data_IF_706117370545
#
_entry.id   IF_706117370545
#
_cell.length_a   1.000
_cell.length_b   1.000
_cell.length_c   1.000
_cell.angle_alpha   90.00
_cell.angle_beta   90.00
_cell.angle_gamma   90.00
#
_symmetry.space_group_name_H-M   'P 1'
#
loop_
_entity.id
_entity.type
_entity.pdbx_description
1 polymer ?
#
# COMPACT_ATOMS: atom_id res chain seq x y z
N UNK A 1 -15.98 -5.80 27.56
CA UNK A 1 -15.01 -6.44 26.34
C UNK A 1 -14.17 -5.02 26.70
N UNK A 2 -12.87 -5.41 27.40
CA UNK A 2 -11.83 -4.33 26.89
C UNK A 2 -11.19 -4.20 25.29
N UNK A 3 -11.49 -3.20 24.83
CA UNK A 3 -11.01 -3.40 23.26
C UNK A 3 -9.18 -2.99 23.31
N UNK A 4 -8.85 -4.19 23.17
CA UNK A 4 -7.71 -4.43 22.73
C UNK A 4 -7.66 -3.35 21.58
N UNK A 5 -6.74 -2.32 22.05
CA UNK A 5 -5.87 -1.39 20.64
C UNK A 5 -5.27 -2.27 20.12
N UNK A 6 -5.85 -3.04 18.73
CA UNK A 6 -4.76 -4.03 18.07
C UNK A 6 -3.58 -3.12 17.53
N UNK A 7 -2.53 -3.77 18.00
CA UNK A 7 -1.65 -3.26 17.19
C UNK A 7 -1.08 -3.25 16.17
N UNK A 8 -0.93 -2.23 15.24
CA UNK A 8 -0.47 -3.07 13.49
C UNK A 8 0.13 -4.71 13.79
N UNK A 9 0.20 -4.85 13.02
CA UNK A 9 0.80 -6.22 12.65
C UNK A 9 2.68 -5.71 12.29
N UNK A 10 3.30 -6.87 12.90
CA UNK A 10 5.20 -6.48 12.73
C UNK A 10 5.12 -6.19 11.06
N UNK A 11 6.49 -5.56 11.01
CA UNK A 11 6.92 -5.14 9.65
C UNK A 11 7.50 -6.51 9.21
N UNK A 12 7.51 -6.66 8.04
CA UNK A 12 7.82 -8.18 7.59
C UNK A 12 8.16 -7.77 5.82
N UNK A 13 7.50 -7.31 5.52
CA UNK A 13 7.62 -6.83 3.99
C UNK A 13 9.13 -6.24 3.71
N UNK A 14 9.18 -5.20 4.24
CA UNK A 14 10.28 -4.54 3.89
C UNK A 14 11.15 -3.97 5.29
N UNK A 15 12.61 -2.82 4.97
CA UNK A 15 13.42 -2.57 5.74
C UNK A 15 12.69 -0.69 6.15
N UNK A 16 12.40 -0.81 4.89
CA UNK A 16 12.05 0.97 4.53
C UNK A 16 10.66 1.11 3.61
N UNK A 17 10.32 2.31 3.73
CA UNK A 17 9.18 2.50 3.23
C UNK A 17 10.00 2.91 1.54
N UNK A 18 10.92 3.43 1.53
CA UNK A 18 11.70 3.37 0.16
C UNK A 18 11.32 1.73 -0.80
N UNK A 19 11.97 0.91 -0.05
CA UNK A 19 11.88 -0.73 -0.40
C UNK A 19 10.02 -1.68 -0.72
N UNK A 20 9.49 -0.88 0.09
CA UNK A 20 8.02 -0.77 -0.21
C UNK A 20 7.68 -0.22 -1.12
N UNK A 21 8.11 1.52 -1.42
CA UNK A 21 7.34 1.67 -3.04
C UNK A 21 7.65 1.09 -4.16
N UNK A 22 9.15 0.51 -4.01
CA UNK A 22 9.52 -0.46 -5.70
C UNK A 22 8.60 -1.64 -5.78
N UNK A 23 8.22 -2.08 -4.97
CA UNK A 23 7.13 -3.33 -4.86
C UNK A 23 5.88 -2.77 -5.55
N UNK A 24 5.40 -1.72 -5.40
CA UNK A 24 4.40 -0.74 -6.37
C UNK A 24 4.51 -0.82 -7.63
N UNK A 25 5.09 -1.01 -8.10
CA UNK A 25 5.99 -0.94 -9.76
C UNK A 25 4.41 -1.67 -10.18
N UNK A 26 3.90 -1.10 -11.26
CA UNK A 26 3.39 -1.90 -12.34
C UNK A 26 3.85 -1.88 -13.71
N UNK A 27 4.18 -2.74 -14.08
CA UNK A 27 4.54 -2.84 -15.47
C UNK A 27 3.61 -3.18 -16.71
N UNK A 28 3.51 -2.05 -17.27
CA UNK A 28 2.67 -1.89 -18.83
C UNK A 28 3.12 -3.17 -19.47
N UNK A 29 2.16 -4.01 -19.17
CA UNK A 29 1.85 -5.26 -19.96
C UNK A 29 0.63 -4.71 -20.84
N UNK A 30 1.15 -5.76 -22.28
CA UNK A 30 0.29 -6.00 -23.32
C UNK A 30 -1.62 -6.30 -22.89
N UNK A 31 -1.95 -6.06 -22.04
CA UNK A 31 -3.27 -6.71 -21.72
C UNK A 31 -4.14 -5.45 -22.34
N UNK A 32 -5.48 -6.03 -21.80
CA UNK A 32 -6.29 -5.03 -22.24
C UNK A 32 -7.01 -4.50 -21.32
N UNK A 33 -7.44 -2.83 -21.21
CA UNK A 33 -7.65 -1.85 -20.47
C UNK A 33 -8.77 -2.80 -19.29
N UNK A 34 -9.77 -3.33 -19.69
CA UNK A 34 -11.11 -4.19 -18.71
C UNK A 34 -10.00 -5.20 -18.02
N UNK A 35 -9.14 -5.55 -18.29
CA UNK A 35 -8.26 -6.79 -17.46
C UNK A 35 -7.45 -6.07 -16.64
N UNK A 36 -6.80 -4.88 -16.92
CA UNK A 36 -6.32 -4.47 -15.71
C UNK A 36 -7.53 -3.46 -15.18
N UNK A 37 -9.02 -2.65 -15.31
CA UNK A 37 -9.73 -2.77 -14.82
C UNK A 37 -10.06 -4.22 -13.26
N UNK A 38 -10.58 -5.14 -13.67
CA UNK A 38 -10.67 -6.21 -13.13
C UNK A 38 -9.75 -6.50 -11.90
N UNK A 39 -8.47 -6.46 -12.06
CA UNK A 39 -7.59 -6.52 -11.62
C UNK A 39 -7.52 -5.15 -10.37
N UNK A 40 -7.26 -4.26 -10.80
CA UNK A 40 -7.58 -3.15 -10.09
C UNK A 40 -9.06 -3.27 -8.96
N UNK A 41 -9.69 -3.73 -9.13
CA UNK A 41 -10.67 -3.98 -8.31
C UNK A 41 -10.43 -4.72 -7.50
N UNK A 42 -9.98 -5.94 -7.53
CA UNK A 42 -9.37 -7.06 -7.01
C UNK A 42 -8.42 -6.81 -5.75
N UNK A 43 -7.65 -5.73 -6.44
CA UNK A 43 -6.44 -5.32 -5.63
C UNK A 43 -7.02 -4.69 -4.40
N UNK A 44 -8.07 -3.44 -4.91
CA UNK A 44 -8.41 -2.79 -3.90
C UNK A 44 -9.16 -3.46 -2.67
N UNK A 45 -9.95 -4.26 -2.73
CA UNK A 45 -11.05 -5.26 -2.13
C UNK A 45 -9.67 -5.90 -0.87
N UNK A 46 -8.40 -6.30 -1.66
CA UNK A 46 -7.61 -6.78 -0.84
C UNK A 46 -6.67 -5.91 -0.20
N UNK A 47 -6.42 -4.24 -0.44
CA UNK A 47 -6.23 -3.64 0.13
C UNK A 47 -6.98 -3.23 1.36
N UNK A 48 -8.13 -3.08 1.29
CA UNK A 48 -9.41 -2.79 2.10
C UNK A 48 -9.46 -4.05 3.37
N UNK A 49 -9.18 -5.28 2.67
CA UNK A 49 -9.14 -6.71 3.75
C UNK A 49 -7.75 -6.74 4.60
N UNK A 50 -6.75 -6.02 4.27
CA UNK A 50 -5.21 -5.98 4.38
C UNK A 50 -5.22 -4.84 5.48
N UNK A 51 -6.17 -3.64 5.10
CA UNK A 51 -6.41 -2.26 6.25
C UNK A 51 -7.28 -2.78 7.41
N UNK A 52 -8.22 -3.72 7.40
CA UNK A 52 -8.94 -4.35 8.26
C UNK A 52 -8.39 -5.35 9.02
N UNK A 53 -6.85 -5.59 8.72
CA UNK A 53 -6.44 -7.00 9.20
C UNK A 53 -4.96 -6.19 10.33
N UNK A 54 -5.05 -5.10 9.84
CA UNK A 54 -3.93 -3.58 10.54
C UNK A 54 -2.54 -4.49 9.86
N UNK A 55 -2.53 -4.83 8.21
CA UNK A 55 -1.52 -4.86 8.03
C UNK A 55 -0.98 -4.09 6.85
N UNK A 56 -0.24 -2.93 7.33
CA UNK A 56 -0.25 -1.46 7.00
C UNK A 56 0.61 -1.87 6.03
N UNK A 57 1.54 -2.48 6.04
CA UNK A 57 2.26 -2.68 5.06
C UNK A 57 2.61 -2.94 3.40
N UNK A 58 1.04 -4.03 3.70
CA UNK A 58 0.79 -4.62 2.37
C UNK A 58 -0.72 -3.83 2.11
N UNK A 59 -1.30 -3.48 2.61
CA UNK A 59 -2.44 -2.82 2.64
C UNK A 59 -1.80 -1.54 1.50
N UNK A 60 -0.63 -1.05 2.11
CA UNK A 60 0.18 0.35 1.37
C UNK A 60 0.43 -0.08 0.28
N UNK A 61 1.29 -1.06 0.19
CA UNK A 61 1.27 -1.44 -1.32
C UNK A 61 0.51 -1.49 -2.14
N UNK A 62 -0.74 -2.41 -1.91
CA UNK A 62 -1.87 -2.74 -2.72
C UNK A 62 -2.79 -1.35 -3.07
N UNK A 63 -2.68 -0.81 -2.07
CA UNK A 63 -3.28 0.74 -2.87
C UNK A 63 -2.58 1.53 -3.38
N UNK A 64 -1.06 1.74 -3.47
CA UNK A 64 -0.44 2.41 -4.21
C UNK A 64 -0.21 1.84 -5.34
N UNK A 65 -0.30 0.27 -5.57
CA UNK A 65 -0.48 -0.38 -6.85
C UNK A 65 -1.47 -0.12 -7.11
N UNK A 66 -2.64 -0.01 -6.99
CA UNK A 66 -3.79 0.29 -7.51
C UNK A 66 -3.93 1.91 -7.83
N UNK A 67 -3.70 2.51 -7.04
CA UNK A 67 -3.10 4.27 -7.98
C UNK A 67 -2.47 4.44 -9.86
N UNK A 68 -1.45 3.24 -9.67
CA UNK A 68 -0.49 3.06 -9.87
C UNK A 68 -1.58 2.86 -11.36
N UNK A 69 -2.25 1.09 -11.11
CA UNK A 69 -2.77 0.78 -12.06
C UNK A 69 -3.80 1.59 -12.87
N UNK A 70 -4.34 2.59 -11.89
CA UNK A 70 -5.49 3.77 -12.47
C UNK A 70 -4.68 4.94 -13.02
N UNK A 71 -3.46 4.99 -13.19
CA UNK A 71 -2.85 6.43 -13.73
C UNK A 71 -2.39 5.41 -14.74
N UNK A 72 -2.16 4.19 -14.93
CA UNK A 72 -1.34 3.82 -16.26
C UNK A 72 -2.90 3.66 -17.16
N UNK A 73 -4.01 3.27 -16.98
CA UNK A 73 -5.15 2.74 -18.08
C UNK A 73 -5.79 4.46 -18.29
N UNK A 74 -5.95 5.30 -16.97
CA UNK A 74 -6.82 6.79 -17.48
C UNK A 74 -5.93 7.33 -18.68
N UNK A 75 -4.77 7.00 -19.14
CA UNK A 75 -3.51 7.54 -20.37
C UNK A 75 -4.39 6.82 -21.65
N UNK A 76 -4.81 6.02 -21.90
CA UNK A 76 -5.04 5.09 -22.51
C UNK A 76 -6.06 5.21 -23.27
N UNK A 77 -6.72 5.50 -24.94
CA UNK A 77 -7.33 5.96 -25.76
C UNK A 77 -8.59 5.88 -25.27
N UNK A 78 -8.66 3.94 -24.91
CA UNK A 78 -10.41 3.04 -24.94
C UNK A 78 -10.63 3.72 -23.78
N UNK A 79 -10.17 3.76 -22.61
CA UNK A 79 -10.55 4.25 -21.37
C UNK A 79 -10.88 5.61 -21.44
N UNK A 80 -10.30 6.12 -21.93
CA UNK A 80 -10.84 7.58 -22.33
C UNK A 80 -12.15 7.52 -23.47
N UNK A 81 -12.45 6.76 -23.88
CA UNK A 81 -13.73 6.42 -25.11
C UNK A 81 -14.59 6.58 -24.15
N UNK A 82 -14.50 5.27 -23.13
CA UNK A 82 -15.51 4.24 -21.95
C UNK A 82 -15.48 5.08 -20.37
N UNK A 83 -15.23 6.20 -20.47
CA UNK A 83 -14.40 6.68 -18.92
C UNK A 83 -15.67 6.79 -18.11
N UNK A 84 -17.01 6.86 -18.19
CA UNK A 84 -17.93 6.65 -17.28
C UNK A 84 -18.33 4.50 -16.93
N UNK A 85 -18.26 4.28 -18.06
CA UNK A 85 -18.00 2.64 -17.92
C UNK A 85 -17.34 2.01 -16.76
N UNK A 86 -15.67 2.63 -16.90
CA UNK A 86 -14.78 2.17 -15.82
C UNK A 86 -14.53 2.60 -15.01
N UNK A 87 -15.31 4.00 -14.52
CA UNK A 87 -15.26 4.49 -13.49
C UNK A 87 -16.58 4.24 -12.85
N UNK A 88 -17.35 3.82 -13.39
CA UNK A 88 -18.95 2.94 -12.33
C UNK A 88 -18.03 1.47 -12.08
N UNK A 89 -17.16 1.06 -12.75
CA UNK A 89 -16.75 -0.42 -12.25
C UNK A 89 -16.02 -0.24 -11.09
N UNK A 90 -15.00 0.70 -11.36
CA UNK A 90 -13.97 1.25 -10.70
C UNK A 90 -14.34 1.80 -8.89
N UNK A 91 -15.49 2.94 -9.19
CA UNK A 91 -15.67 3.23 -8.49
C UNK A 91 -14.80 4.92 -7.61
N UNK A 92 -15.41 5.82 -8.23
CA UNK A 92 -14.70 7.30 -7.92
C UNK A 92 -14.19 7.44 -6.60
N UNK A 93 -14.88 7.21 -6.02
CA UNK A 93 -14.86 7.22 -4.41
C UNK A 93 -13.82 6.31 -4.04
N UNK A 94 -13.37 5.32 -4.35
CA UNK A 94 -12.26 3.72 -4.09
C UNK A 94 -11.40 4.77 -4.51
N UNK A 95 -11.01 5.23 -5.79
CA UNK A 95 -9.46 6.11 -6.21
C UNK A 95 -9.15 7.03 -5.40
N UNK A 96 -9.70 7.66 -4.95
CA UNK A 96 -10.05 8.84 -3.70
C UNK A 96 -9.59 8.15 -2.63
N UNK A 97 -10.34 7.25 -1.92
CA UNK A 97 -10.28 6.52 -0.47
C UNK A 97 -8.74 5.89 -0.82
N UNK A 98 -7.84 5.34 -2.17
CA UNK A 98 -6.91 4.66 -2.41
C UNK A 98 -6.04 5.97 -1.69
N UNK A 99 -5.83 7.54 -2.77
CA UNK A 99 -4.91 7.77 -2.31
C UNK A 99 -4.86 8.75 -0.96
N UNK A 100 -6.24 8.83 0.19
CA UNK A 100 -5.95 9.05 1.43
C UNK A 100 -5.29 8.09 2.21
N UNK A 101 -5.86 6.82 1.98
CA UNK A 101 -5.20 5.55 2.79
C UNK A 101 -3.73 5.44 2.25
N UNK A 102 -3.64 5.62 1.39
CA UNK A 102 -2.29 5.65 0.75
C UNK A 102 -1.02 6.89 1.61
N UNK A 103 -1.85 7.21 1.85
CA UNK A 103 -0.85 8.87 2.32
C UNK A 103 -0.60 8.99 3.93
N UNK A 104 -1.89 7.68 4.47
CA UNK A 104 -2.30 8.06 6.08
C UNK A 104 -1.25 6.97 6.05
N UNK A 105 -1.47 5.53 5.58
CA UNK A 105 -0.56 4.69 5.72
C UNK A 105 0.98 5.25 5.67
N UNK A 106 1.55 5.83 4.45
CA UNK A 106 2.69 5.77 4.77
C UNK A 106 3.28 6.96 6.28
N UNK A 107 2.52 7.86 6.17
CA UNK A 107 3.23 8.46 7.44
C UNK A 107 3.05 7.39 8.94
N UNK A 108 2.60 6.69 8.92
CA UNK A 108 2.46 5.67 10.01
C UNK A 108 3.42 4.50 9.76
N UNK A 109 3.94 4.07 8.44
CA UNK A 109 5.05 3.07 7.94
C UNK A 109 5.89 3.87 8.20
N UNK A 110 6.52 5.47 7.57
CA UNK A 110 7.26 6.07 7.95
C UNK A 110 8.27 6.15 9.67
N UNK A 111 7.24 6.48 10.66
CA UNK A 111 7.39 6.33 12.17
C UNK A 111 7.52 5.04 12.64
N UNK A 112 7.16 3.88 12.07
CA UNK A 112 7.50 2.98 12.37
C UNK A 112 8.59 2.07 11.70
N UNK A 113 9.07 2.32 10.61
CA UNK A 113 10.26 1.70 10.41
C UNK A 113 11.51 2.69 11.42
N UNK A 114 11.13 3.99 11.38
CA UNK A 114 12.01 4.89 12.04
C UNK A 114 12.54 4.38 13.58
N UNK A 115 11.41 3.67 14.51
CA UNK A 115 11.81 3.12 15.57
C UNK A 115 12.10 2.33 15.70
N UNK A 116 11.52 0.90 14.29
CA UNK A 116 12.75 -0.32 14.78
C UNK A 116 13.72 0.17 14.04
N UNK A 117 14.53 1.62 13.50
CA UNK A 117 15.53 1.11 13.31
C UNK A 117 16.61 1.86 14.78
N UNK A 118 15.91 2.91 15.00
CA UNK A 118 16.74 3.13 16.51
C UNK A 118 16.72 2.69 17.60
N UNK A 119 15.36 1.69 17.28
CA UNK A 119 15.20 0.33 18.71
C UNK A 119 16.55 -0.51 18.52
N UNK A 120 16.48 -0.97 17.23
CA UNK A 120 17.47 -2.09 16.85
C UNK A 120 19.64 -1.10 17.47
N UNK A 121 19.32 0.16 17.03
CA UNK A 121 21.06 0.52 17.66
C UNK A 121 21.08 0.76 18.78
N UNK A 122 19.91 0.71 19.68
CA UNK A 122 20.32 1.01 21.42
C UNK A 122 20.50 -0.22 21.80
N UNK A 123 19.24 -1.61 21.01
CA UNK A 123 19.81 -2.83 21.11
C UNK A 123 21.43 -3.30 21.03
N UNK A 124 22.00 -2.73 20.08
CA UNK A 124 23.34 -3.60 19.67
C UNK A 124 24.61 -2.48 20.47
N UNK A 125 24.05 -1.46 20.81
CA UNK A 125 24.82 -0.20 21.94
C UNK A 125 24.89 -1.04 23.17
N UNK A 126 24.09 -1.47 23.86
CA UNK A 126 24.02 -1.63 25.15
C UNK A 126 24.14 -2.94 25.68
N UNK A 127 24.20 -4.34 24.22
CA UNK A 127 24.92 -5.51 24.06
C UNK A 127 26.65 -5.24 23.83
N UNK A 128 27.07 -3.54 23.12
CA UNK A 128 28.46 -3.71 23.40
C UNK A 128 29.42 -3.20 24.65
N UNK A 129 28.07 -2.27 25.07
CA UNK A 129 28.35 -2.00 26.83
C UNK A 129 28.51 -3.20 27.31
N UNK A 130 27.50 -4.33 27.57
CA UNK A 130 27.52 -4.73 28.22
C UNK A 130 28.76 -6.18 27.92
N UNK A 131 29.70 -6.23 26.80
CA UNK A 131 30.61 -7.40 26.92
C UNK A 131 32.18 -6.38 27.12
N UNK A 132 32.27 -5.68 27.52
CA UNK A 132 33.55 -4.49 27.87
C UNK A 132 33.31 -4.28 29.33
#
# INVERSE_FOLDING_TARGET
MPTLASVPKELYLSTSLKDLNKKTEVKPEKISTKNYVQSAVKIFKTAEECRLDRDEEKAYVLYMKYVTVYNLIKKRPDFKQQQDYFHSLLGLTNIKKAIEEAEQLSESLKLRYEEAEVRKKLEEKERQEEQQ
#
